data_IF_113057543108
#
_entry.id   IF_113057543108
#
_cell.length_a   1.000
_cell.length_b   1.000
_cell.length_c   1.000
_cell.angle_alpha   90.00
_cell.angle_beta   90.00
_cell.angle_gamma   90.00
#
_symmetry.space_group_name_H-M   'P 1'
#
loop_
_entity.id
_entity.type
_entity.pdbx_description
1 polymer ?
#
# COMPACT_ATOMS: atom_id res chain seq x y z
N UNK A 1 -4.07 -17.04 21.58
CA UNK A 1 -5.74 -16.23 21.16
C UNK A 1 -5.12 -14.97 20.79
N UNK A 2 -4.55 -14.63 19.23
CA UNK A 2 -4.42 -13.30 19.27
C UNK A 2 -4.39 -13.30 18.29
N UNK A 3 -5.92 -13.35 17.83
CA UNK A 3 -6.56 -12.97 16.04
C UNK A 3 -7.53 -12.00 16.68
N UNK A 4 -7.33 -11.34 17.18
CA UNK A 4 -8.92 -10.57 17.46
C UNK A 4 -8.20 -9.03 17.01
N UNK A 5 -8.89 -8.52 16.00
CA UNK A 5 -8.76 -6.99 15.67
C UNK A 5 -7.77 -6.50 14.70
N UNK A 6 -7.13 -7.60 14.11
CA UNK A 6 -6.53 -6.92 12.89
C UNK A 6 -7.34 -7.39 11.47
N UNK A 7 -8.54 -6.37 11.14
CA UNK A 7 -9.53 -6.37 10.75
C UNK A 7 -9.63 -7.12 9.37
N UNK A 8 -10.46 -8.28 9.65
CA UNK A 8 -10.77 -9.05 8.33
C UNK A 8 -10.97 -7.75 7.31
N UNK A 9 -11.54 -6.88 7.04
CA UNK A 9 -11.04 -5.73 6.10
C UNK A 9 -9.87 -5.78 5.28
N UNK A 10 -8.74 -6.01 5.58
CA UNK A 10 -7.07 -6.12 5.07
C UNK A 10 -6.85 -7.11 4.17
N UNK A 11 -7.27 -8.58 4.61
CA UNK A 11 -7.67 -9.92 4.18
C UNK A 11 -8.02 -9.75 2.73
N UNK A 12 -9.14 -8.81 2.53
CA UNK A 12 -10.11 -8.95 0.82
C UNK A 12 -9.34 -8.30 -0.13
N UNK A 13 -8.71 -6.95 0.96
CA UNK A 13 -7.61 -6.03 -0.11
C UNK A 13 -6.54 -6.59 -0.84
N UNK A 14 -5.77 -6.86 0.37
CA UNK A 14 -4.46 -7.70 0.28
C UNK A 14 -4.11 -9.08 -0.28
N UNK A 15 -5.37 -9.52 -0.45
CA UNK A 15 -4.72 -11.01 -0.63
C UNK A 15 -4.31 -11.91 0.44
N UNK A 16 -4.41 -11.21 1.59
CA UNK A 16 -3.71 -12.31 2.43
C UNK A 16 -4.44 -13.60 3.00
N UNK A 17 -4.46 -14.70 2.95
CA UNK A 17 -5.40 -15.80 3.51
C UNK A 17 -5.81 -15.79 4.77
N UNK A 18 -6.21 -16.63 5.50
CA UNK A 18 -5.99 -16.93 6.88
C UNK A 18 -4.38 -18.08 7.22
N UNK A 19 -4.19 -18.47 5.95
CA UNK A 19 -3.02 -19.96 6.28
C UNK A 19 -2.14 -18.93 6.29
N UNK A 20 -1.94 -17.69 5.03
CA UNK A 20 -0.33 -17.16 5.53
C UNK A 20 -0.14 -16.37 6.80
N UNK A 21 -1.22 -16.31 7.33
CA UNK A 21 -0.78 -16.01 8.70
C UNK A 21 -0.86 -16.95 9.82
N UNK A 22 -1.10 -18.26 9.09
CA UNK A 22 -1.07 -19.32 10.50
C UNK A 22 0.78 -19.31 10.49
N UNK A 23 1.50 -18.99 11.76
CA UNK A 23 2.79 -19.43 12.46
C UNK A 23 3.32 -18.14 12.01
N UNK A 24 2.77 -17.33 11.54
CA UNK A 24 3.48 -16.05 11.54
C UNK A 24 3.72 -15.53 12.90
N UNK A 25 4.55 -15.04 13.56
CA UNK A 25 5.42 -15.04 14.91
C UNK A 25 5.91 -13.30 14.51
N UNK A 26 5.98 -13.16 13.62
CA UNK A 26 6.60 -11.92 13.85
C UNK A 26 6.14 -10.46 13.79
N UNK A 27 6.52 -9.90 15.09
CA UNK A 27 6.21 -8.62 15.55
C UNK A 27 6.44 -7.32 15.05
N UNK A 28 5.54 -6.57 15.22
CA UNK A 28 5.33 -5.21 14.53
C UNK A 28 6.82 -4.94 14.50
N UNK A 29 7.56 -4.65 16.23
CA UNK A 29 9.32 -4.34 16.21
C UNK A 29 10.05 -4.82 15.19
N UNK A 30 9.84 -6.26 15.08
CA UNK A 30 11.03 -6.60 13.93
C UNK A 30 10.59 -6.63 12.54
N UNK A 31 9.32 -6.12 11.99
CA UNK A 31 9.25 -5.69 10.85
C UNK A 31 9.49 -4.32 10.81
N UNK A 32 9.57 -3.46 11.61
CA UNK A 32 9.82 -1.86 11.62
C UNK A 32 11.59 -2.09 11.51
N UNK A 33 12.11 -2.75 12.33
CA UNK A 33 13.84 -3.10 12.19
C UNK A 33 14.05 -3.55 10.54
N UNK A 34 13.38 -4.74 9.96
CA UNK A 34 13.92 -4.80 8.62
C UNK A 34 13.36 -3.36 7.82
N UNK A 35 12.50 -2.85 7.96
CA UNK A 35 11.78 -1.67 7.29
C UNK A 35 13.43 -0.66 7.25
N UNK A 36 13.41 0.08 8.21
CA UNK A 36 14.61 0.93 8.44
C UNK A 36 15.70 -0.19 7.78
N UNK A 37 16.23 -0.93 7.76
CA UNK A 37 17.36 -0.93 6.48
C UNK A 37 17.47 -0.99 5.42
N UNK A 38 16.52 -0.70 5.27
CA UNK A 38 15.78 -0.54 3.68
C UNK A 38 15.92 0.89 3.27
N UNK A 39 14.52 1.07 4.21
CA UNK A 39 14.11 2.76 4.15
C UNK A 39 15.16 3.52 4.95
N UNK A 40 16.05 4.39 4.58
CA UNK A 40 16.84 5.66 4.87
C UNK A 40 16.09 6.90 5.01
N UNK A 41 16.64 7.77 5.87
CA UNK A 41 15.24 9.37 5.84
C UNK A 41 15.53 10.22 4.27
N UNK A 42 16.86 9.39 3.25
CA UNK A 42 16.79 9.84 2.21
C UNK A 42 15.93 9.39 1.24
N UNK A 43 15.41 8.24 1.52
CA UNK A 43 14.81 7.47 0.50
C UNK A 43 13.44 7.74 -0.05
N UNK A 44 13.25 8.04 -1.39
CA UNK A 44 12.35 8.58 -1.30
C UNK A 44 10.97 7.13 -1.76
N UNK A 45 10.12 7.44 -0.98
CA UNK A 45 8.94 6.61 -0.70
C UNK A 45 8.33 6.53 -1.74
N UNK A 46 7.43 5.90 -2.82
CA UNK A 46 6.99 6.01 -3.97
C UNK A 46 5.52 4.58 -3.71
N UNK A 47 3.95 5.25 -4.04
CA UNK A 47 3.08 4.07 -3.61
C UNK A 47 1.84 5.21 -3.80
N UNK A 48 0.93 4.72 -3.37
CA UNK A 48 -0.28 4.91 -3.74
C UNK A 48 -1.16 5.17 -2.22
N UNK A 49 -1.42 6.31 -1.67
CA UNK A 49 -2.48 6.14 -0.26
C UNK A 49 -1.16 5.75 0.75
N UNK A 50 0.02 5.80 0.83
CA UNK A 50 0.96 5.33 1.76
C UNK A 50 0.69 5.44 3.05
N UNK A 51 0.16 6.47 3.53
CA UNK A 51 -0.03 7.04 4.80
C UNK A 51 -1.12 6.05 5.61
N UNK A 52 -1.79 5.10 5.29
CA UNK A 52 -2.27 4.14 5.70
C UNK A 52 -1.09 2.98 5.96
N UNK A 53 -0.69 2.54 5.35
CA UNK A 53 0.91 1.61 5.43
C UNK A 53 1.60 1.96 6.55
N UNK A 54 2.51 3.56 6.27
CA UNK A 54 3.29 3.87 7.30
C UNK A 54 2.48 4.22 8.88
N UNK A 55 0.86 4.19 8.93
CA UNK A 55 0.04 4.31 9.96
C UNK A 55 0.45 2.84 10.88
N UNK A 56 0.25 1.55 9.61
CA UNK A 56 -0.05 0.27 10.64
C UNK A 56 1.13 0.09 10.97
N UNK A 57 2.44 0.29 10.25
CA UNK A 57 3.96 0.16 10.67
C UNK A 57 4.36 1.28 11.59
N UNK A 58 3.42 2.30 12.25
CA UNK A 58 3.71 3.64 13.28
C UNK A 58 5.32 4.15 12.58
N UNK A 59 5.62 4.23 11.55
CA UNK A 59 6.69 4.72 10.85
C UNK A 59 6.30 5.82 10.60
N UNK A 60 7.03 7.08 10.62
CA UNK A 60 6.88 8.38 10.10
C UNK A 60 8.00 8.63 9.28
N UNK A 61 8.02 8.96 8.13
CA UNK A 61 8.81 9.21 6.73
C UNK A 61 8.29 10.32 5.92
N UNK A 62 9.26 11.34 6.17
CA UNK A 62 9.66 12.76 5.69
C UNK A 62 9.44 12.85 3.85
N UNK A 63 9.74 11.85 2.90
CA UNK A 63 10.08 11.66 1.20
C UNK A 63 9.00 10.90 1.23
N UNK A 64 7.85 11.56 0.87
CA UNK A 64 6.80 10.27 0.30
C UNK A 64 6.33 11.21 -1.02
N UNK A 65 6.45 10.52 -2.36
CA UNK A 65 5.44 10.54 -3.32
C UNK A 65 4.19 9.76 -3.25
N UNK A 66 3.19 10.49 -3.05
CA UNK A 66 2.02 9.55 -3.30
C UNK A 66 0.92 10.12 -4.30
N UNK A 67 0.85 8.88 -4.97
CA UNK A 67 -0.31 9.03 -6.31
C UNK A 67 -1.87 9.43 -5.73
N UNK A 68 -1.81 8.61 -4.54
CA UNK A 68 -3.70 9.77 -4.39
C UNK A 68 -3.73 11.05 -4.05
N UNK A 69 -2.04 11.58 -3.43
CA UNK A 69 -2.37 12.73 -3.47
C UNK A 69 -1.67 13.92 -4.77
N UNK A 70 -0.82 13.59 -5.65
CA UNK A 70 -0.84 14.07 -6.86
C UNK A 70 -1.91 13.79 -7.81
N UNK A 71 -2.43 12.77 -8.00
CA UNK A 71 -3.86 12.69 -8.47
C UNK A 71 -4.99 13.51 -7.86
N UNK A 72 -4.88 14.77 -8.06
CA UNK A 72 -6.21 14.99 -7.35
C UNK A 72 -7.67 15.12 -7.65
N UNK A 73 -8.86 14.29 -6.57
CA UNK A 73 -9.53 14.13 -6.98
C UNK A 73 -10.42 15.26 -7.52
N UNK A 74 -11.58 14.89 -8.24
CA UNK A 74 -12.19 16.27 -8.85
C UNK A 74 -12.84 16.73 -7.60
N UNK A 75 -13.52 15.80 -6.89
CA UNK A 75 -14.72 16.21 -5.67
C UNK A 75 -13.71 17.23 -4.63
N UNK A 76 -12.20 16.77 -4.75
CA UNK A 76 -11.40 17.86 -3.35
C UNK A 76 -10.69 16.38 -2.83
N UNK A 77 -9.83 17.40 -1.96
CA UNK A 77 -8.87 16.58 -1.22
C UNK A 77 -9.11 15.39 -0.19
N UNK A 78 -10.23 15.30 0.17
CA UNK A 78 -10.83 14.58 1.00
C UNK A 78 -10.77 13.19 0.47
N UNK A 79 -10.88 13.50 -0.79
CA UNK A 79 -11.44 11.76 -1.77
C UNK A 79 -10.39 11.65 -2.73
N UNK A 80 -10.03 10.33 -2.70
CA UNK A 80 -8.75 9.52 -2.94
C UNK A 80 -9.22 8.89 -4.70
N UNK A 81 -8.70 8.68 -5.71
CA UNK A 81 -9.18 8.31 -7.22
C UNK A 81 -8.40 7.38 -6.98
N UNK A 82 -9.00 5.87 -6.79
CA UNK A 82 -8.18 4.67 -7.11
C UNK A 82 -7.08 4.49 -8.14
N UNK A 83 -5.92 3.93 -7.58
CA UNK A 83 -4.92 3.20 -7.99
C UNK A 83 -5.40 2.91 -9.63
N UNK A 84 -6.17 1.66 -9.68
CA UNK A 84 -7.01 1.04 -10.79
C UNK A 84 -7.60 1.97 -11.35
N UNK A 85 -8.11 2.92 -11.20
CA UNK A 85 -8.48 4.23 -12.06
C UNK A 85 -7.44 5.16 -12.96
N UNK A 86 -6.62 5.27 -11.90
CA UNK A 86 -5.45 5.96 -12.46
C UNK A 86 -4.17 4.99 -13.46
N UNK A 87 -4.56 4.24 -13.35
CA UNK A 87 -3.50 2.88 -14.42
C UNK A 87 -4.18 3.18 -15.39
N UNK A 88 -5.81 3.03 -15.56
CA UNK A 88 -6.43 2.77 -16.39
C UNK A 88 -6.53 4.07 -17.10
N UNK A 89 -6.35 5.28 -16.60
CA UNK A 89 -6.57 6.48 -17.42
C UNK A 89 -5.60 7.41 -18.21
N UNK A 90 -4.22 6.96 -17.30
CA UNK A 90 -3.43 7.50 -17.63
C UNK A 90 -2.04 6.40 -18.41
N UNK A 91 -1.94 4.93 -17.80
CA UNK A 91 -1.18 4.29 -18.62
C UNK A 91 -1.98 3.43 -19.64
N UNK A 92 -3.19 3.55 -19.46
CA UNK A 92 -4.10 2.38 -20.19
C UNK A 92 -4.12 0.40 -20.14
N UNK A 93 -3.89 0.89 -18.60
CA UNK A 93 -3.59 -0.37 -17.96
C UNK A 93 -4.29 -0.88 -16.99
N UNK A 94 -5.11 -2.32 -16.92
CA UNK A 94 -6.05 -2.97 -15.95
C UNK A 94 -5.28 -4.04 -15.36
N UNK A 95 -5.43 -3.16 -14.18
CA UNK A 95 -4.40 -3.85 -12.68
C UNK A 95 -6.08 -4.23 -11.94
N UNK A 96 -5.60 -4.85 -10.90
CA UNK A 96 -6.53 -5.36 -9.58
C UNK A 96 -7.56 -6.27 -10.05
N UNK A 97 -7.38 -6.90 -11.25
CA UNK A 97 -8.28 -7.54 -11.96
C UNK A 97 -8.82 -8.67 -11.13
N UNK A 98 -8.05 -9.20 -10.09
CA UNK A 98 -8.33 -10.67 -9.81
C UNK A 98 -9.29 -10.32 -8.56
N UNK A 99 -10.37 -11.60 -8.25
CA UNK A 99 -10.89 -11.68 -6.84
C UNK A 99 -10.42 -12.20 -5.46
N UNK A 100 -9.09 -12.20 -5.90
CA UNK A 100 -8.67 -12.68 -4.70
C UNK A 100 -7.67 -11.99 -4.22
N UNK A 101 -7.98 -10.55 -3.71
CA UNK A 101 -7.13 -9.20 -3.73
C UNK A 101 -6.87 -8.75 -4.94
N UNK A 102 -5.38 -7.97 -4.09
CA UNK A 102 -4.03 -7.18 -4.86
C UNK A 102 -3.06 -8.00 -5.03
N UNK A 103 -2.14 -7.37 -5.88
CA UNK A 103 -1.00 -8.28 -6.30
C UNK A 103 -0.30 -7.02 -5.79
N UNK A 104 0.61 -6.83 -5.05
CA UNK A 104 1.42 -5.45 -4.04
C UNK A 104 2.87 -5.73 -5.13
N UNK A 105 3.07 -6.39 -6.12
CA UNK A 105 4.03 -6.02 -6.94
C UNK A 105 3.84 -5.15 -8.19
N UNK A 106 1.94 -5.69 -8.84
CA UNK A 106 1.55 -5.11 -10.02
C UNK A 106 1.06 -3.37 -9.20
N UNK A 107 0.65 -2.97 -7.76
CA UNK A 107 0.53 -2.27 -7.53
C UNK A 107 1.77 -0.81 -7.50
N UNK A 108 3.03 -1.11 -6.96
CA UNK A 108 4.23 -1.13 -6.73
C UNK A 108 4.66 -0.45 -8.09
N UNK A 109 4.56 -1.46 -9.44
CA UNK A 109 5.04 -1.00 -10.66
C UNK A 109 4.11 -0.16 -11.19
N UNK A 110 3.13 0.24 -11.18
CA UNK A 110 1.89 1.37 -11.74
C UNK A 110 2.54 2.34 -10.99
N UNK A 111 2.42 2.36 -9.75
CA UNK A 111 2.37 3.55 -8.84
C UNK A 111 3.53 4.13 -9.17
N UNK A 112 5.17 3.24 -9.77
CA UNK A 112 5.98 4.07 -10.27
C UNK A 112 5.99 4.40 -11.94
N UNK A 113 5.35 3.86 -12.27
CA UNK A 113 4.89 4.03 -13.72
C UNK A 113 4.21 5.51 -14.25
N UNK A 114 3.32 5.75 -13.09
CA UNK A 114 2.42 7.15 -12.97
C UNK A 114 2.96 8.33 -12.64
N UNK A 115 4.15 7.95 -11.78
CA UNK A 115 5.28 8.66 -11.56
C UNK A 115 6.74 8.98 -12.15
N UNK A 116 6.85 8.42 -13.56
CA UNK A 116 8.34 8.44 -14.22
C UNK A 116 7.61 9.81 -14.89
#
# INVERSE_FOLDING_TARGET
MFISSYSIYKIWFSGITCELLNGVTISLKEIQEEFLKLVYKETILVGHSLENDLLALKISHGLVIDTAVLYKHPHGASYKTALRVLSRKFLSQEIQQSSNGHDSIEDAKATMELVN
#
